data_IF_847618063275
#
_entry.id   IF_847618063275
#
_cell.length_a   1.000
_cell.length_b   1.000
_cell.length_c   1.000
_cell.angle_alpha   90.00
_cell.angle_beta   90.00
_cell.angle_gamma   90.00
#
_symmetry.space_group_name_H-M   'P 1'
#
loop_
_entity.id
_entity.type
_entity.pdbx_description
1 polymer ?
#
# COMPACT_ATOMS: atom_id res chain seq x y z
N UNK A 1 -34.86 0.82 -10.21
CA UNK A 1 -34.66 2.14 -9.73
C UNK A 1 -34.51 3.41 -9.77
N UNK A 2 -35.23 4.35 -9.60
CA UNK A 2 -34.30 5.48 -10.45
C UNK A 2 -33.23 6.10 -9.61
N UNK A 3 -32.17 6.33 -9.96
CA UNK A 3 -30.77 6.68 -9.12
C UNK A 3 -31.44 8.35 -8.51
N UNK A 4 -31.47 8.31 -7.32
CA UNK A 4 -31.84 10.21 -6.94
C UNK A 4 -30.14 10.52 -6.64
N UNK A 5 -29.58 11.38 -7.19
CA UNK A 5 -28.62 12.01 -7.12
C UNK A 5 -28.58 13.03 -5.57
N UNK A 6 -29.72 13.16 -5.26
CA UNK A 6 -29.29 14.11 -4.40
C UNK A 6 -29.49 13.22 -3.18
N UNK A 7 -30.18 12.49 -2.97
CA UNK A 7 -30.04 11.16 -1.81
C UNK A 7 -28.92 10.62 -1.38
N UNK A 8 -27.98 10.25 -2.45
CA UNK A 8 -26.77 9.49 -2.51
C UNK A 8 -25.52 10.41 -2.16
N UNK A 9 -25.77 11.98 -3.04
CA UNK A 9 -25.01 12.83 -1.94
C UNK A 9 -25.01 13.17 -0.97
N UNK A 10 -25.94 13.15 -0.32
CA UNK A 10 -26.36 12.94 1.18
C UNK A 10 -26.06 12.13 1.89
N UNK A 11 -26.19 10.96 1.76
CA UNK A 11 -25.57 9.84 1.75
C UNK A 11 -24.28 9.76 2.00
N UNK A 12 -22.99 10.28 1.27
CA UNK A 12 -21.92 10.78 1.14
C UNK A 12 -21.21 11.96 2.46
N UNK A 13 -22.47 12.88 2.00
CA UNK A 13 -21.90 13.48 2.84
C UNK A 13 -22.19 13.09 4.47
N UNK A 14 -23.10 12.50 5.19
CA UNK A 14 -23.38 12.10 6.13
C UNK A 14 -21.99 11.23 6.72
N UNK A 15 -21.82 10.27 5.67
CA UNK A 15 -20.72 9.38 6.08
C UNK A 15 -19.11 10.02 6.19
N UNK A 16 -18.94 10.97 5.24
CA UNK A 16 -17.62 11.71 5.61
C UNK A 16 -17.75 12.44 6.79
N UNK A 17 -18.72 13.06 7.19
CA UNK A 17 -19.12 13.81 8.43
C UNK A 17 -18.83 12.85 9.70
N UNK A 18 -19.29 11.49 9.63
CA UNK A 18 -18.76 10.30 10.58
C UNK A 18 -17.42 9.98 10.55
N UNK A 19 -17.12 10.02 9.51
CA UNK A 19 -15.72 9.62 9.57
C UNK A 19 -14.81 10.48 10.19
N UNK A 20 -15.67 11.92 9.95
CA UNK A 20 -14.37 13.29 10.73
C UNK A 20 -14.41 13.56 12.34
N UNK A 21 -15.95 12.48 12.74
CA UNK A 21 -16.06 12.94 13.93
C UNK A 21 -15.63 11.39 14.42
N UNK A 22 -15.05 10.62 14.01
CA UNK A 22 -14.13 9.17 14.46
C UNK A 22 -12.75 9.80 15.44
N UNK A 23 -12.36 9.07 16.61
CA UNK A 23 -11.04 9.23 16.93
C UNK A 23 -9.67 8.58 16.44
N UNK A 24 -8.49 8.51 16.44
CA UNK A 24 -8.01 7.98 15.48
C UNK A 24 -8.30 6.23 16.16
N UNK A 25 -8.17 6.33 17.43
CA UNK A 25 -8.94 4.98 17.69
C UNK A 25 -9.71 4.19 16.85
N UNK A 26 -10.75 4.89 17.18
CA UNK A 26 -11.97 4.51 16.03
C UNK A 26 -11.30 4.16 14.98
N UNK A 27 -11.40 4.90 14.28
CA UNK A 27 -10.74 5.06 12.83
C UNK A 27 -9.80 3.77 12.47
N UNK A 28 -9.17 3.67 13.34
CA UNK A 28 -8.49 2.23 13.29
C UNK A 28 -9.04 1.64 13.65
N UNK A 29 -9.57 1.04 14.66
CA UNK A 29 -10.48 -0.49 14.81
C UNK A 29 -11.29 -0.82 13.78
N UNK A 30 -12.03 0.48 13.23
CA UNK A 30 -13.11 0.46 11.96
C UNK A 30 -12.32 -0.14 10.49
N UNK A 31 -11.12 0.22 10.53
CA UNK A 31 -10.28 -0.50 9.44
C UNK A 31 -9.90 -1.94 9.54
N UNK A 32 -9.41 -1.97 10.98
CA UNK A 32 -9.41 -3.44 10.94
C UNK A 32 -10.82 -4.32 10.79
N UNK A 33 -11.51 -3.97 11.35
CA UNK A 33 -12.82 -4.75 11.01
C UNK A 33 -13.31 -4.60 9.76
N UNK A 34 -13.22 -3.59 8.82
CA UNK A 34 -13.54 -3.99 7.68
C UNK A 34 -12.53 -4.57 6.61
N UNK A 35 -11.62 -4.73 6.84
CA UNK A 35 -10.90 -5.92 6.11
C UNK A 35 -10.85 -7.03 6.76
N UNK A 36 -10.76 -7.15 7.86
CA UNK A 36 -11.48 -8.66 8.67
C UNK A 36 -12.61 -9.18 7.77
N UNK A 37 -13.76 -8.47 7.82
CA UNK A 37 -14.84 -8.43 7.34
C UNK A 37 -14.84 -8.94 5.85
N UNK A 38 -13.92 -8.32 5.32
CA UNK A 38 -13.71 -9.02 3.60
C UNK A 38 -12.98 -10.38 3.63
N UNK A 39 -12.08 -10.62 4.43
CA UNK A 39 -11.29 -11.91 4.63
C UNK A 39 -10.87 -12.24 5.88
N UNK A 40 -12.47 -13.01 6.64
CA UNK A 40 -11.80 -13.13 8.11
C UNK A 40 -10.86 -14.13 8.31
N UNK A 41 -11.37 -15.20 7.42
CA UNK A 41 -10.35 -16.73 7.83
C UNK A 41 -8.74 -16.08 7.18
N UNK A 42 -8.28 -15.12 6.37
CA UNK A 42 -7.18 -14.73 6.34
C UNK A 42 -6.21 -14.26 7.57
N UNK A 43 -7.23 -13.48 8.38
CA UNK A 43 -6.86 -12.95 9.60
C UNK A 43 -6.83 -13.77 10.33
N UNK A 44 -7.77 -14.64 10.31
CA UNK A 44 -7.71 -15.60 11.65
C UNK A 44 -6.73 -16.71 11.73
N UNK A 45 -6.36 -17.13 10.40
CA UNK A 45 -5.00 -18.06 9.87
C UNK A 45 -3.78 -17.41 10.22
N UNK A 46 -3.89 -16.02 10.42
CA UNK A 46 -2.64 -15.21 10.49
C UNK A 46 -2.32 -14.73 11.40
N UNK A 47 -2.84 -14.80 12.60
CA UNK A 47 -2.93 -13.53 13.62
C UNK A 47 -1.76 -13.54 14.41
N UNK A 48 -0.95 -14.37 15.05
CA UNK A 48 0.45 -14.29 15.48
C UNK A 48 1.13 -13.76 14.63
N UNK A 49 0.84 -13.55 13.04
CA UNK A 49 1.97 -13.08 12.13
C UNK A 49 1.75 -11.82 12.08
N UNK A 50 0.52 -10.98 11.69
CA UNK A 50 -0.12 -10.14 11.65
C UNK A 50 0.42 -9.26 13.22
N UNK A 51 0.30 -9.64 14.48
CA UNK A 51 0.57 -8.91 15.87
C UNK A 51 1.82 -9.02 15.53
N UNK A 52 3.08 -9.81 14.72
CA UNK A 52 4.15 -9.61 14.88
C UNK A 52 4.90 -8.47 13.60
N UNK A 53 3.64 -8.46 12.82
CA UNK A 53 4.20 -7.45 11.42
C UNK A 53 3.75 -5.88 11.89
N UNK A 54 2.57 -5.86 12.49
CA UNK A 54 1.57 -4.89 13.33
C UNK A 54 2.81 -3.88 13.88
N UNK A 55 3.33 -4.82 15.14
CA UNK A 55 4.94 -4.39 16.12
C UNK A 55 6.13 -3.48 14.84
N UNK A 56 6.28 -3.86 13.54
CA UNK A 56 7.51 -3.52 12.50
C UNK A 56 6.46 -1.96 11.45
N UNK A 57 5.33 -2.35 11.84
CA UNK A 57 4.95 -0.74 11.21
C UNK A 57 5.65 0.35 11.86
N UNK A 58 6.13 2.03 11.53
CA UNK A 58 6.32 3.10 11.77
C UNK A 58 5.14 3.32 12.68
N UNK A 59 4.80 4.22 13.61
CA UNK A 59 3.87 5.02 14.51
C UNK A 59 5.03 5.52 15.24
N UNK A 60 4.12 7.44 15.15
CA UNK A 60 4.78 8.25 16.43
C UNK A 60 4.73 7.52 17.76
N UNK A 61 5.05 8.48 18.66
CA UNK A 61 4.83 7.67 20.20
C UNK A 61 4.02 8.41 20.74
N UNK A 62 3.24 9.41 20.76
CA UNK A 62 2.04 9.75 20.89
C UNK A 62 1.24 10.72 19.89
N UNK A 63 0.44 10.30 18.94
CA UNK A 63 -0.62 10.83 17.55
C UNK A 63 -1.12 11.95 18.55
N UNK A 64 -1.32 12.12 19.49
CA UNK A 64 -2.23 13.22 19.85
C UNK A 64 -1.64 14.07 20.21
N UNK A 65 -0.31 14.12 20.41
CA UNK A 65 1.17 15.35 20.55
C UNK A 65 1.62 15.80 18.96
N UNK A 66 0.98 16.95 18.66
CA UNK A 66 1.15 17.10 17.21
C UNK A 66 2.54 17.33 16.90
N UNK A 67 3.06 18.41 18.17
CA UNK A 67 4.52 18.87 17.99
C UNK A 67 5.81 17.75 17.89
N UNK A 68 5.62 16.74 18.90
CA UNK A 68 6.32 15.64 18.55
C UNK A 68 6.43 14.60 17.60
N UNK A 69 5.07 14.16 17.34
CA UNK A 69 5.08 13.97 15.90
C UNK A 69 5.74 14.16 14.85
N UNK A 70 5.54 15.56 14.80
CA UNK A 70 6.47 16.62 14.05
C UNK A 70 8.00 16.18 13.59
N UNK A 71 8.41 16.02 15.04
CA UNK A 71 9.94 16.21 15.32
C UNK A 71 10.28 14.62 14.87
N UNK A 72 9.64 13.71 15.42
CA UNK A 72 9.81 11.94 14.57
C UNK A 72 9.61 12.22 13.59
N UNK A 73 8.41 12.59 12.44
CA UNK A 73 9.13 12.87 11.07
C UNK A 73 9.94 13.62 10.49
N UNK A 74 10.32 14.54 11.01
CA UNK A 74 11.35 15.09 10.57
C UNK A 74 12.62 14.56 11.00
N UNK A 75 12.56 13.40 11.95
CA UNK A 75 13.84 12.37 12.17
C UNK A 75 13.94 11.26 11.51
N UNK A 76 13.38 10.84 10.58
CA UNK A 76 13.06 9.61 9.97
C UNK A 76 14.06 9.88 8.70
N UNK A 77 14.74 8.70 8.52
CA UNK A 77 15.64 8.67 7.42
C UNK A 77 15.17 7.61 6.69
N UNK A 78 14.32 7.26 5.38
CA UNK A 78 14.28 6.86 4.68
C UNK A 78 15.25 5.94 3.70
N UNK A 79 15.80 4.21 4.00
CA UNK A 79 16.20 3.91 3.00
C UNK A 79 14.83 2.69 2.39
N UNK A 80 15.49 2.37 1.33
CA UNK A 80 14.66 0.74 0.35
C UNK A 80 15.65 -0.35 0.69
N UNK A 81 14.70 -1.47 1.19
CA UNK A 81 15.34 -2.35 1.17
C UNK A 81 14.46 -3.19 0.24
N UNK A 82 15.35 -4.31 -0.82
CA UNK A 82 14.64 -5.43 -1.55
C UNK A 82 13.74 -6.63 -0.66
N UNK A 83 12.55 -6.82 -1.51
CA UNK A 83 12.18 -8.25 -0.71
C UNK A 83 13.35 -9.49 -1.36
N UNK A 84 14.01 -10.63 -0.54
CA UNK A 84 15.17 -11.16 -0.92
C UNK A 84 13.89 -11.88 -2.47
N UNK A 85 14.38 -12.30 -3.44
CA UNK A 85 14.00 -13.11 -3.96
C UNK A 85 14.18 -14.78 -3.80
N UNK A 86 13.25 -15.21 -4.07
CA UNK A 86 13.00 -16.76 -3.51
C UNK A 86 12.96 -17.00 -2.10
N UNK A 87 12.59 -16.18 -1.13
CA UNK A 87 12.93 -16.23 0.27
C UNK A 87 10.51 -15.78 0.28
N UNK A 88 10.54 -17.36 0.59
CA UNK A 88 8.82 -16.46 0.69
C UNK A 88 8.14 -16.54 1.56
N UNK A 89 8.99 -16.60 3.02
CA UNK A 89 8.51 -16.31 4.12
C UNK A 89 8.47 -14.48 4.12
N UNK A 90 9.29 -14.05 3.55
CA UNK A 90 9.96 -12.44 3.54
C UNK A 90 8.51 -12.07 2.28
N UNK A 91 8.59 -12.78 1.77
CA UNK A 91 7.80 -12.25 0.17
C UNK A 91 6.08 -12.31 0.68
N UNK A 92 5.94 -13.25 1.75
CA UNK A 92 4.33 -13.45 2.08
C UNK A 92 4.25 -12.25 3.52
N UNK A 93 5.50 -12.20 3.82
CA UNK A 93 5.39 -11.11 5.28
C UNK A 93 4.94 -9.73 4.89
N UNK A 94 5.78 -9.90 3.24
CA UNK A 94 5.55 -8.36 2.47
C UNK A 94 4.11 -7.98 2.00
N UNK A 95 3.26 -9.21 1.96
CA UNK A 95 1.92 -9.34 0.99
C UNK A 95 1.08 -9.15 2.39
N UNK A 96 1.12 -9.55 3.40
CA UNK A 96 0.25 -9.20 4.70
C UNK A 96 0.61 -8.14 4.71
N UNK A 97 1.84 -7.35 5.59
CA UNK A 97 1.99 -5.90 5.52
C UNK A 97 1.45 -5.07 4.75
N UNK A 98 1.01 -4.95 3.17
CA UNK A 98 0.31 -4.67 2.90
C UNK A 98 -0.93 -4.39 2.47
N UNK A 99 -1.83 -5.85 2.83
CA UNK A 99 -2.93 -5.90 3.43
C UNK A 99 -3.35 -5.23 4.50
N UNK A 100 -2.35 -4.98 5.58
CA UNK A 100 -2.57 -4.16 6.67
C UNK A 100 -2.29 -2.39 6.61
N UNK A 101 -1.71 -2.17 5.32
CA UNK A 101 -1.59 -0.83 5.38
C UNK A 101 -1.99 -0.33 4.44
N UNK A 102 -2.77 -1.12 3.30
CA UNK A 102 -3.13 -0.53 1.98
C UNK A 102 -4.63 -0.55 2.08
N UNK A 103 -5.56 -0.07 1.62
CA UNK A 103 -7.35 0.01 1.26
C UNK A 103 -7.60 -0.72 0.66
N UNK A 104 -6.35 -0.69 -0.86
CA UNK A 104 -7.23 -1.68 -2.29
C UNK A 104 -6.71 -2.56 -2.13
N UNK A 105 -7.95 -3.76 -2.78
CA UNK A 105 -7.36 -5.20 -2.86
C UNK A 105 -6.45 -5.18 -3.59
N UNK A 106 -5.23 -6.71 -3.42
CA UNK A 106 -4.37 -7.09 -3.73
C UNK A 106 -4.59 -7.88 -4.62
N UNK A 107 -4.32 -7.74 -6.12
CA UNK A 107 -4.48 -8.47 -6.99
C UNK A 107 -2.62 -8.78 -7.49
N UNK A 108 -2.96 -10.17 -7.54
CA UNK A 108 -0.91 -10.28 -8.15
C UNK A 108 -0.85 -10.42 -9.41
N UNK A 109 0.10 -9.41 -9.86
CA UNK A 109 0.41 -9.35 -11.68
C UNK A 109 0.98 -10.19 -12.17
N UNK A 110 0.65 -11.22 -13.08
CA UNK A 110 1.18 -11.80 -13.88
C UNK A 110 2.69 -11.49 -14.15
N UNK A 111 3.58 -12.20 -14.34
CA UNK A 111 5.29 -11.89 -14.59
C UNK A 111 5.51 -11.74 -13.43
N UNK A 112 6.53 -10.38 -13.85
CA UNK A 112 8.25 -10.09 -12.67
C UNK A 112 7.78 -9.21 -11.83
N UNK A 113 7.82 -9.51 -10.71
CA UNK A 113 7.67 -8.66 -9.24
C UNK A 113 8.70 -7.91 -8.52
N UNK A 114 9.04 -7.01 -8.57
CA UNK A 114 10.13 -6.32 -7.45
C UNK A 114 9.73 -6.06 -6.62
N UNK A 115 9.73 -6.54 -5.34
CA UNK A 115 8.97 -5.72 -3.73
C UNK A 115 9.99 -5.42 -3.19
N UNK A 116 9.94 -4.06 -2.33
CA UNK A 116 10.70 -3.43 -1.64
C UNK A 116 9.89 -3.17 -0.21
N UNK A 117 10.71 -3.10 0.97
CA UNK A 117 10.18 -1.95 2.12
C UNK A 117 10.90 -0.68 1.69
N UNK A 118 10.11 0.03 2.45
CA UNK A 118 10.74 1.54 2.70
C UNK A 118 10.89 1.40 4.03
N UNK A 119 11.82 1.65 5.12
CA UNK A 119 12.24 1.26 6.57
C UNK A 119 12.66 2.40 6.75
N UNK A 120 12.68 2.85 7.67
CA UNK A 120 13.36 3.57 8.59
C UNK A 120 15.10 3.44 9.46
N UNK A 121 16.22 4.02 8.80
CA UNK A 121 17.38 3.67 9.29
C UNK A 121 17.67 3.23 10.44
N UNK A 122 17.15 4.44 10.90
CA UNK A 122 17.29 4.60 12.49
C UNK A 122 16.77 2.87 13.63
N UNK A 123 15.77 3.50 13.29
CA UNK A 123 14.49 1.77 13.72
C UNK A 123 13.70 1.04 13.18
N UNK A 124 14.35 0.71 11.73
CA UNK A 124 14.36 -0.48 11.42
C UNK A 124 12.62 -0.51 10.92
N UNK A 125 11.70 0.51 11.34
CA UNK A 125 10.38 0.76 11.39
C UNK A 125 9.93 0.90 9.67
N UNK A 126 9.29 -0.01 9.25
CA UNK A 126 8.19 0.27 8.49
C UNK A 126 7.50 1.81 8.24
N UNK A 127 8.03 2.39 6.93
CA UNK A 127 7.30 3.39 6.78
C UNK A 127 6.25 3.28 5.38
N UNK A 128 6.74 2.51 4.45
CA UNK A 128 5.83 2.14 3.35
C UNK A 128 6.44 1.18 2.26
N UNK A 129 5.85 0.66 1.49
CA UNK A 129 5.99 -0.31 0.70
C UNK A 129 5.73 0.11 -0.77
N UNK A 130 6.82 -0.52 -1.62
CA UNK A 130 6.82 -0.20 -3.11
C UNK A 130 6.71 -1.97 -4.00
N UNK A 131 6.05 -1.78 -4.90
CA UNK A 131 6.34 -3.18 -5.58
C UNK A 131 6.40 -2.76 -6.84
N UNK A 132 7.38 -2.95 -7.93
CA UNK A 132 7.53 -2.71 -8.92
C UNK A 132 7.29 -4.02 -10.23
N UNK A 133 6.24 -4.36 -10.80
CA UNK A 133 5.59 -5.30 -11.80
C UNK A 133 6.20 -5.08 -13.59
N UNK A 134 6.15 -6.18 -13.97
CA UNK A 134 6.02 -6.40 -15.56
C UNK A 134 5.34 -5.05 -16.27
N UNK A 135 5.89 -4.49 -16.96
CA UNK A 135 5.01 -3.83 -17.69
C UNK A 135 4.19 -4.20 -18.46
N UNK A 136 2.94 -3.64 -19.04
CA UNK A 136 2.18 -4.09 -20.43
C UNK A 136 2.55 -4.09 -21.46
N UNK A 137 2.05 -4.95 -21.85
CA UNK A 137 2.32 -5.25 -23.41
C UNK A 137 1.73 -4.44 -24.28
N UNK A 138 0.97 -3.77 -24.10
CA UNK A 138 0.40 -2.59 -25.07
C UNK A 138 -0.18 -1.90 -24.30
N UNK A 139 0.55 -0.43 -24.67
CA UNK A 139 -0.46 0.91 -23.97
C UNK A 139 0.09 2.00 -25.15
N UNK A 140 -1.44 1.95 -25.88
CA UNK A 140 -1.11 3.05 -26.81
C UNK A 140 -0.79 4.35 -26.97
N UNK A 141 -1.17 5.06 -25.67
CA UNK A 141 -0.50 6.30 -25.23
C UNK A 141 0.95 6.31 -25.13
N UNK A 142 1.64 5.61 -24.68
CA UNK A 142 3.30 4.97 -23.87
C UNK A 142 3.73 5.33 -25.06
N UNK A 143 3.26 3.89 -25.95
CA UNK A 143 3.62 3.61 -26.88
C UNK A 143 3.70 4.62 -28.06
N UNK A 144 2.86 5.68 -28.17
CA UNK A 144 3.25 6.61 -29.44
C UNK A 144 3.85 7.74 -28.95
N UNK A 145 3.56 8.23 -27.45
CA UNK A 145 4.52 9.23 -26.90
C UNK A 145 6.25 8.48 -27.00
N UNK A 146 6.99 7.72 -26.95
CA UNK A 146 7.84 7.17 -27.07
C UNK A 146 8.22 6.60 -28.12
N UNK A 147 7.40 6.62 -29.07
CA UNK A 147 8.03 6.12 -30.46
C UNK A 147 7.58 4.80 -31.01
N UNK A 148 7.47 3.84 -29.70
CA UNK A 148 7.42 2.20 -29.64
C UNK A 148 6.17 1.75 -30.42
N UNK A 149 6.80 0.48 -31.56
CA UNK A 149 6.10 0.28 -32.56
C UNK A 149 5.98 -1.41 -32.17
N UNK A 150 4.81 -2.22 -32.78
CA UNK A 150 5.06 -3.90 -32.63
C UNK A 150 6.56 -4.30 -32.59
N UNK A 151 7.57 -3.65 -33.79
CA UNK A 151 9.09 -4.69 -33.95
C UNK A 151 10.01 -4.10 -32.62
N UNK A 152 10.00 -2.84 -32.88
CA UNK A 152 11.08 -2.19 -31.99
C UNK A 152 10.87 -2.50 -30.97
N UNK A 153 9.74 -2.77 -29.75
CA UNK A 153 9.03 -3.23 -28.44
C UNK A 153 9.78 -4.78 -28.35
N UNK A 154 9.34 -5.41 -29.01
CA UNK A 154 9.85 -6.68 -28.57
C UNK A 154 10.95 -6.88 -29.31
N UNK A 155 11.28 -7.19 -30.40
CA UNK A 155 12.55 -7.52 -30.52
C UNK A 155 14.04 -7.16 -29.78
N UNK A 156 13.95 -5.47 -30.11
CA UNK A 156 15.01 -5.17 -29.31
C UNK A 156 15.13 -5.25 -27.91
N UNK A 157 13.74 -6.06 -27.41
CA UNK A 157 13.84 -6.19 -25.45
C UNK A 157 13.05 -5.12 -25.00
N UNK A 158 13.04 -4.31 -25.39
CA UNK A 158 12.39 -2.49 -25.09
C UNK A 158 12.10 -2.94 -23.71
N UNK A 159 10.59 -3.43 -23.82
CA UNK A 159 10.00 -3.68 -22.81
C UNK A 159 10.54 -4.44 -21.49
N UNK A 160 11.50 -5.36 -21.81
CA UNK A 160 12.37 -5.82 -20.36
C UNK A 160 12.58 -4.81 -19.70
N UNK A 161 12.94 -3.59 -20.25
CA UNK A 161 13.70 -2.63 -19.51
C UNK A 161 12.99 -1.57 -18.69
N UNK A 162 11.75 -2.06 -18.99
CA UNK A 162 10.43 -1.17 -17.82
C UNK A 162 9.67 -1.80 -16.51
N UNK A 163 8.77 -1.18 -15.76
CA UNK A 163 8.37 -2.00 -15.32
C UNK A 163 7.49 -0.55 -14.86
N UNK A 164 6.04 -0.80 -14.05
CA UNK A 164 4.69 -0.53 -13.78
C UNK A 164 4.93 -0.52 -12.18
N UNK A 165 4.86 0.48 -11.83
CA UNK A 165 4.48 1.07 -10.26
C UNK A 165 3.27 0.14 -9.72
N UNK A 166 2.53 -0.93 -9.08
CA UNK A 166 1.55 -1.83 -8.66
C UNK A 166 1.08 -1.41 -7.36
N UNK A 167 2.09 -1.21 -6.79
CA UNK A 167 2.10 -0.91 -5.15
C UNK A 167 2.89 0.21 -4.91
N UNK A 168 2.58 1.71 -4.06
CA UNK A 168 3.00 2.10 -3.61
C UNK A 168 2.22 3.41 -2.81
N UNK A 169 2.61 2.90 -1.31
CA UNK A 169 2.30 3.28 -0.23
C UNK A 169 2.91 3.31 0.86
N UNK A 170 2.39 4.41 1.95
CA UNK A 170 3.15 4.78 3.07
C UNK A 170 2.49 4.56 4.31
N UNK A 171 2.97 4.10 5.31
CA UNK A 171 2.15 3.87 6.77
C UNK A 171 1.51 5.00 7.01
N UNK A 172 0.60 4.95 7.65
CA UNK A 172 -0.25 6.02 8.71
C UNK A 172 0.74 6.38 9.61
N UNK A 173 0.68 7.28 9.87
CA UNK A 173 0.19 8.76 9.51
C UNK A 173 0.39 9.38 8.89
N UNK A 174 1.88 8.77 7.81
CA UNK A 174 3.05 9.13 6.90
C UNK A 174 1.97 9.67 5.64
N UNK A 175 0.99 9.04 5.43
CA UNK A 175 0.32 8.99 4.23
C UNK A 175 -0.25 10.35 4.33
N UNK A 176 -0.22 11.35 4.92
CA UNK A 176 -1.64 12.44 5.39
C UNK A 176 -0.47 13.52 5.20
#
# INVERSE_FOLDING_TARGET
AEFNYEAEKQKFIDNMDFLKEMSVEESTLWKKWEEFNKDPQFFMDRADVIDRLERTIWQPTDIYNKEQTIQEINSIKPIVEPVTQGNAKENEDWIITRRLIHSMEFTPNPGRNVKFYVKDETTGKVLGLICLGSDVTSLGVRDTLIGWNKENKFKDGKLNHTAIGTTICCVQPLGF
#
